data_IF_141961599238
#
_entry.id   IF_141961599238
#
_cell.length_a   1.000
_cell.length_b   1.000
_cell.length_c   1.000
_cell.angle_alpha   90.00
_cell.angle_beta   90.00
_cell.angle_gamma   90.00
#
_symmetry.space_group_name_H-M   'P 1'
#
loop_
_entity.id
_entity.type
_entity.pdbx_description
1 polymer ?
#
# COMPACT_ATOMS: atom_id res chain seq x y z
N UNK A 1 6.23 8.05 -12.72
CA UNK A 1 6.81 8.38 -11.75
C UNK A 1 8.27 7.60 -11.15
N UNK A 2 9.30 7.84 -11.32
CA UNK A 2 10.38 6.88 -10.56
C UNK A 2 10.75 6.61 -8.96
N UNK A 3 10.71 5.41 -8.38
CA UNK A 3 10.37 4.84 -7.03
C UNK A 3 11.86 4.09 -6.88
N UNK A 4 12.74 5.34 -5.31
CA UNK A 4 13.92 4.15 -5.31
C UNK A 4 13.63 2.59 -4.09
N UNK A 5 14.64 2.00 -4.72
CA UNK A 5 14.52 0.79 -3.85
C UNK A 5 15.66 0.01 -3.61
N UNK A 6 16.23 -0.24 -2.41
CA UNK A 6 17.47 -1.22 -2.06
C UNK A 6 17.63 -1.96 -2.85
N UNK A 7 18.53 -1.81 -3.75
CA UNK A 7 19.27 -3.22 -4.65
C UNK A 7 19.55 -4.47 -3.86
N UNK A 8 19.76 -3.99 -2.46
CA UNK A 8 20.04 -5.06 -1.58
C UNK A 8 18.29 -6.08 -0.56
N UNK A 9 17.70 -5.31 -1.04
CA UNK A 9 15.94 -5.66 -0.81
C UNK A 9 15.86 -7.30 -0.72
N UNK A 10 15.57 -7.77 0.13
CA UNK A 10 15.02 -9.53 0.77
C UNK A 10 14.04 -9.52 -0.75
N UNK A 11 13.01 -8.97 -0.92
CA UNK A 11 12.40 -9.36 -1.72
C UNK A 11 12.94 -9.48 -2.81
N UNK A 12 14.13 -9.30 -4.02
CA UNK A 12 14.57 -9.61 -4.80
C UNK A 12 14.84 -11.23 -4.90
N UNK A 13 15.50 -11.28 -3.35
CA UNK A 13 15.58 -13.12 -3.33
C UNK A 13 14.52 -13.67 -3.03
N UNK A 14 12.76 -13.49 -2.81
CA UNK A 14 11.93 -14.10 -2.32
C UNK A 14 10.90 -13.11 -2.80
N UNK A 15 10.21 -13.11 -4.29
CA UNK A 15 9.84 -13.11 -5.07
C UNK A 15 8.01 -13.35 -4.77
N UNK A 16 7.39 -12.73 -4.14
CA UNK A 16 6.13 -12.75 -3.67
C UNK A 16 4.73 -11.89 -4.34
N UNK A 17 5.31 -11.03 -4.89
CA UNK A 17 3.79 -10.45 -5.97
C UNK A 17 3.29 -10.77 -6.83
N UNK A 18 2.16 -11.30 -6.73
CA UNK A 18 1.56 -11.86 -8.07
C UNK A 18 1.18 -10.84 -9.21
N UNK A 19 1.24 -10.71 -10.35
CA UNK A 19 1.59 -10.09 -11.31
C UNK A 19 0.56 -10.54 -12.51
N UNK A 20 0.18 -10.06 -13.32
CA UNK A 20 -0.26 -10.99 -15.03
C UNK A 20 -1.53 -11.51 -14.79
N UNK A 21 -1.81 -12.12 -15.73
CA UNK A 21 -3.17 -12.71 -16.13
C UNK A 21 -2.94 -14.40 -15.57
N UNK A 22 -4.69 -14.73 -14.63
CA UNK A 22 -4.73 -15.92 -14.30
C UNK A 22 -4.22 -17.08 -14.83
N UNK A 23 -3.99 -18.18 -14.34
CA UNK A 23 -3.74 -19.29 -14.73
C UNK A 23 -4.49 -20.59 -14.39
N UNK A 24 -4.77 -21.81 -14.48
CA UNK A 24 -5.40 -22.86 -14.09
C UNK A 24 -4.06 -24.01 -13.72
N UNK A 25 -3.59 -23.88 -14.12
CA UNK A 25 -2.16 -25.02 -14.00
C UNK A 25 -0.68 -24.30 -12.95
N UNK A 26 -0.08 -25.06 -12.81
CA UNK A 26 1.26 -24.19 -11.69
C UNK A 26 2.13 -24.51 -12.69
N UNK A 27 2.94 -23.00 -13.25
CA UNK A 27 4.27 -22.92 -13.56
C UNK A 27 5.17 -22.62 -12.64
N UNK A 28 6.53 -22.62 -13.28
CA UNK A 28 7.44 -21.66 -12.73
C UNK A 28 7.89 -20.65 -12.10
N UNK A 29 8.22 -20.34 -10.86
CA UNK A 29 7.66 -18.56 -10.78
C UNK A 29 6.39 -17.99 -10.54
N UNK A 30 5.39 -19.01 -10.55
CA UNK A 30 3.76 -19.34 -10.20
C UNK A 30 3.95 -18.88 -8.72
N UNK A 31 2.49 -18.44 -8.39
CA UNK A 31 2.01 -18.90 -6.45
C UNK A 31 0.37 -19.44 -6.66
N UNK A 32 0.22 -19.84 -6.22
CA UNK A 32 -1.47 -20.17 -6.36
C UNK A 32 -2.36 -19.03 -5.25
N UNK A 33 -2.85 -18.40 -5.51
CA UNK A 33 -3.91 -17.29 -5.38
C UNK A 33 -5.07 -17.99 -5.22
N UNK A 34 -5.99 -17.03 -4.36
CA UNK A 34 -7.53 -17.29 -4.69
C UNK A 34 -8.44 -17.18 -6.07
N UNK A 35 -7.70 -16.64 -7.00
CA UNK A 35 -8.23 -16.69 -8.51
C UNK A 35 -7.76 -17.79 -9.19
N UNK A 36 -6.31 -18.24 -9.12
CA UNK A 36 -5.88 -19.25 -10.08
C UNK A 36 -4.41 -18.97 -9.41
N UNK A 37 -3.67 -19.99 -10.66
CA UNK A 37 -1.89 -19.59 -10.52
C UNK A 37 -1.72 -18.63 -10.81
N UNK A 38 -0.71 -17.48 -10.42
CA UNK A 38 -0.06 -15.93 -10.74
C UNK A 38 1.48 -16.08 -11.13
N UNK A 39 1.79 -15.33 -12.15
CA UNK A 39 3.59 -15.07 -11.51
C UNK A 39 3.68 -14.06 -10.46
N UNK A 40 4.92 -14.28 -9.63
CA UNK A 40 5.31 -13.82 -8.70
C UNK A 40 6.82 -12.66 -9.44
N UNK A 41 6.71 -11.87 -8.66
CA UNK A 41 8.16 -10.82 -9.02
C UNK A 41 8.19 -9.93 -7.78
N UNK A 42 9.36 -9.67 -7.72
CA UNK A 42 10.22 -8.72 -6.09
C UNK A 42 9.20 -7.46 -5.96
N UNK A 43 8.46 -7.53 -4.57
CA UNK A 43 8.22 -6.44 -4.32
C UNK A 43 9.39 -5.92 -3.53
N UNK A 44 9.77 -5.01 -3.39
CA UNK A 44 10.79 -4.07 -2.64
C UNK A 44 10.02 -2.66 -2.37
N UNK A 45 10.81 -2.74 -0.79
CA UNK A 45 10.40 -1.12 -0.03
C UNK A 45 10.43 -0.17 -0.96
N UNK A 46 9.84 0.81 -0.57
CA UNK A 46 9.62 2.22 -1.52
C UNK A 46 10.47 3.07 -0.46
N UNK A 47 11.46 3.14 -0.88
CA UNK A 47 12.62 4.49 -0.33
C UNK A 47 12.10 6.11 -0.54
N UNK A 48 12.34 6.31 -2.02
CA UNK A 48 11.96 8.00 -2.35
C UNK A 48 11.43 7.94 -3.56
N UNK A 49 10.55 9.15 -3.41
CA UNK A 49 9.88 8.99 -4.91
C UNK A 49 10.06 10.02 -5.62
N UNK A 50 11.14 10.29 -6.78
CA UNK A 50 11.61 11.19 -7.09
C UNK A 50 11.34 12.33 -7.71
N UNK A 51 10.16 12.31 -7.86
CA UNK A 51 9.40 13.66 -8.34
C UNK A 51 8.37 14.49 -7.30
N UNK A 52 8.41 13.50 -6.36
CA UNK A 52 7.88 14.30 -4.85
C UNK A 52 7.74 15.90 -4.91
N UNK A 53 8.76 16.81 -5.06
CA UNK A 53 8.90 18.11 -4.74
C UNK A 53 7.96 18.68 -5.81
N UNK A 54 7.78 17.89 -7.54
CA UNK A 54 7.29 18.45 -8.69
C UNK A 54 5.83 18.47 -8.12
N UNK A 55 5.29 17.36 -7.95
CA UNK A 55 3.98 16.87 -7.42
C UNK A 55 3.59 17.74 -6.13
N UNK A 56 4.19 17.82 -5.44
CA UNK A 56 4.10 19.09 -4.18
C UNK A 56 3.65 20.42 -4.55
N UNK A 57 4.53 21.03 -5.22
CA UNK A 57 4.09 22.05 -6.01
C UNK A 57 3.25 22.14 -6.89
N UNK A 58 3.07 21.06 -7.99
CA UNK A 58 1.44 21.12 -8.75
C UNK A 58 0.39 21.46 -7.80
N UNK A 59 0.08 20.55 -6.79
CA UNK A 59 -0.85 20.48 -5.47
C UNK A 59 -0.93 21.74 -5.09
N UNK A 60 0.28 22.68 -4.72
CA UNK A 60 0.77 23.98 -3.85
C UNK A 60 -0.47 24.93 -5.04
N UNK A 61 -0.40 24.92 -6.10
CA UNK A 61 -0.76 25.88 -7.07
C UNK A 61 -2.49 25.64 -6.91
N UNK A 62 -3.21 24.87 -6.58
CA UNK A 62 -4.60 24.99 -6.03
C UNK A 62 -5.55 24.29 -7.34
N UNK A 63 -5.48 24.05 -8.70
CA UNK A 63 -6.02 23.92 -9.88
C UNK A 63 -5.97 22.37 -10.12
N UNK A 64 -5.04 21.61 -9.37
CA UNK A 64 -4.36 20.76 -10.44
C UNK A 64 -4.81 19.32 -9.30
N UNK A 65 -5.50 18.07 -10.29
CA UNK A 65 -5.77 17.01 -9.92
C UNK A 65 -4.29 16.03 -10.19
N UNK A 66 -3.69 15.65 -9.11
CA UNK A 66 -2.02 15.22 -9.84
C UNK A 66 -2.41 13.48 -9.63
N UNK A 67 -1.95 12.53 -10.36
CA UNK A 67 -1.87 11.20 -10.67
C UNK A 67 -0.34 11.14 -10.51
N UNK A 68 -0.06 10.33 -9.74
CA UNK A 68 1.23 9.95 -9.43
C UNK A 68 1.30 8.35 -9.00
N UNK A 69 2.68 7.68 -9.16
CA UNK A 69 2.99 6.28 -8.58
C UNK A 69 2.08 5.26 -9.19
N UNK A 70 1.65 5.89 -10.79
CA UNK A 70 1.04 4.47 -11.48
C UNK A 70 1.29 3.02 -10.91
N UNK A 71 0.40 2.39 -10.85
CA UNK A 71 1.03 0.96 -10.76
C UNK A 71 2.25 0.72 -9.61
N UNK A 72 2.50 1.71 -8.35
CA UNK A 72 3.30 1.73 -7.12
C UNK A 72 4.80 2.49 -8.06
N UNK A 73 4.85 3.25 -9.09
CA UNK A 73 5.78 3.86 -9.77
C UNK A 73 7.05 2.69 -10.47
N UNK A 74 7.87 3.11 -11.29
CA UNK A 74 8.86 2.57 -11.85
C UNK A 74 10.05 2.22 -10.87
N UNK A 75 9.92 1.19 -10.62
CA UNK A 75 11.56 0.88 -9.80
C UNK A 75 12.95 1.14 -9.95
N UNK A 76 13.72 1.70 -9.77
CA UNK A 76 14.90 2.70 -9.93
C UNK A 76 16.11 2.39 -8.80
N UNK A 77 17.42 1.70 -8.88
CA UNK A 77 18.35 1.53 -7.91
C UNK A 77 18.93 2.99 -8.26
N UNK A 78 19.49 3.97 -7.42
CA UNK A 78 20.69 5.07 -7.81
C UNK A 78 21.91 4.36 -7.45
N UNK A 79 22.63 4.58 -8.92
CA UNK A 79 24.12 5.13 -8.39
C UNK A 79 24.91 6.05 -8.67
N UNK A 80 25.17 6.49 -7.57
CA UNK A 80 25.86 8.23 -8.10
C UNK A 80 25.15 8.87 -8.55
N UNK A 81 25.27 9.46 -9.53
CA UNK A 81 24.37 10.67 -10.13
C UNK A 81 23.29 10.00 -11.54
N UNK A 82 23.08 8.75 -11.24
CA UNK A 82 21.97 8.21 -12.16
C UNK A 82 21.22 7.22 -11.65
N UNK A 83 19.91 7.15 -12.34
CA UNK A 83 19.21 6.11 -11.74
C UNK A 83 19.37 4.90 -12.86
N UNK A 84 18.84 3.67 -12.45
CA UNK A 84 19.13 2.53 -13.44
C UNK A 84 17.33 1.50 -12.94
N UNK A 85 16.63 1.35 -13.71
CA UNK A 85 15.37 0.46 -13.67
C UNK A 85 15.61 -0.77 -13.37
N UNK A 86 14.92 -1.45 -12.89
CA UNK A 86 14.94 -2.73 -12.20
C UNK A 86 13.58 -3.52 -12.25
N UNK A 87 14.00 -5.06 -12.25
CA UNK A 87 12.94 -5.85 -12.68
C UNK A 87 12.21 -5.72 -11.04
N UNK A 88 10.78 -5.17 -10.29
CA UNK A 88 10.16 -5.31 -9.57
C UNK A 88 8.96 -4.84 -10.09
N UNK A 89 8.09 -4.78 -9.23
CA UNK A 89 6.87 -4.47 -8.86
C UNK A 89 6.43 -3.79 -7.04
N UNK A 90 6.37 -2.77 -7.22
CA UNK A 90 6.25 -2.10 -5.89
C UNK A 90 4.98 -1.70 -5.11
N UNK A 91 4.31 -1.90 -4.06
CA UNK A 91 3.58 -2.42 -3.46
C UNK A 91 2.77 -1.05 -4.09
N UNK A 92 1.73 -0.32 -4.04
CA UNK A 92 1.03 0.54 -4.71
C UNK A 92 0.63 1.04 -3.12
N UNK A 93 -0.11 0.59 -2.36
CA UNK A 93 -0.31 0.69 -1.20
C UNK A 93 1.08 1.73 -0.33
N UNK A 94 2.01 0.78 -0.34
CA UNK A 94 3.37 1.58 0.20
C UNK A 94 3.82 2.45 -0.50
N UNK A 95 3.77 2.90 -1.67
CA UNK A 95 4.51 3.83 -2.67
C UNK A 95 3.66 5.23 -2.41
N UNK A 96 2.12 4.79 -1.94
CA UNK A 96 1.02 5.90 -1.77
C UNK A 96 1.57 6.49 -0.32
N UNK A 97 1.50 5.66 0.71
CA UNK A 97 2.11 5.87 2.10
C UNK A 97 3.36 6.46 2.07
N UNK A 98 4.50 6.53 1.12
CA UNK A 98 5.94 7.16 1.08
C UNK A 98 5.29 8.44 0.31
N UNK A 99 4.55 8.67 -0.21
CA UNK A 99 4.22 9.48 -1.55
C UNK A 99 3.55 10.68 -0.31
N UNK A 100 2.49 10.39 0.46
CA UNK A 100 1.70 11.13 1.45
C UNK A 100 3.13 11.31 2.38
N UNK A 101 4.32 10.70 2.89
CA UNK A 101 4.86 11.49 3.99
C UNK A 101 5.53 12.47 3.30
N UNK A 102 5.96 12.27 1.76
CA UNK A 102 6.87 13.37 1.29
C UNK A 102 6.37 14.52 0.92
N UNK A 103 4.80 14.33 0.66
CA UNK A 103 4.31 15.76 0.40
C UNK A 103 3.71 16.42 1.77
N UNK A 104 3.80 15.60 3.06
CA UNK A 104 3.40 15.77 4.66
C UNK A 104 1.14 15.88 3.92
N UNK A 105 1.01 14.75 3.47
CA UNK A 105 -0.64 14.70 3.53
C UNK A 105 -1.11 14.23 4.50
N UNK A 106 -2.33 15.05 4.78
CA UNK A 106 -3.24 14.83 6.22
C UNK A 106 -3.78 13.58 5.91
N UNK A 107 -4.09 13.29 4.69
CA UNK A 107 -5.11 12.18 4.77
C UNK A 107 -4.80 10.88 3.75
N UNK A 108 -4.43 9.35 3.95
CA UNK A 108 -4.46 8.71 3.21
C UNK A 108 -5.46 7.85 3.12
N UNK A 109 -5.89 7.61 1.74
CA UNK A 109 -6.94 6.90 1.77
C UNK A 109 -7.07 5.70 0.61
N UNK A 110 -7.09 4.32 1.04
CA UNK A 110 -7.12 3.00 0.32
C UNK A 110 -8.33 2.95 0.38
N UNK A 111 -8.32 3.03 -1.26
CA UNK A 111 -10.43 2.09 -2.01
C UNK A 111 -9.68 0.58 -2.24
N UNK A 112 -10.58 -0.17 -1.87
CA UNK A 112 -10.95 -1.82 -2.16
C UNK A 112 -11.42 -2.58 -2.55
N UNK A 113 -11.60 -3.96 -2.13
CA UNK A 113 -13.14 -4.37 -2.58
C UNK A 113 -14.30 -4.71 -1.09
N UNK A 114 -13.31 -4.24 -0.25
CA UNK A 114 -14.08 -4.46 0.61
C UNK A 114 -14.65 -3.69 1.87
N UNK A 115 -15.62 -2.96 2.57
CA UNK A 115 -15.75 -1.53 2.69
C UNK A 115 -15.04 -1.49 4.00
N UNK A 116 -14.92 -3.01 4.93
CA UNK A 116 -14.29 -2.48 6.21
C UNK A 116 -13.40 -3.67 6.53
N UNK A 117 -12.12 -3.70 7.08
CA UNK A 117 -10.56 -3.90 7.64
C UNK A 117 -11.91 -5.03 8.73
N UNK A 118 -11.52 -6.06 8.47
CA UNK A 118 -11.88 -7.01 9.57
C UNK A 118 -11.03 -8.45 10.39
N UNK A 119 -11.45 -8.24 11.97
CA UNK A 119 -10.33 -9.76 12.21
C UNK A 119 -11.59 -10.92 12.28
N UNK A 120 -10.28 -11.73 12.15
CA UNK A 120 -11.25 -13.56 11.68
C UNK A 120 -11.71 -13.32 10.43
N UNK A 121 -10.78 -12.71 9.13
CA UNK A 121 -11.90 -12.62 8.39
C UNK A 121 -12.60 -13.83 7.74
N UNK A 122 -13.52 -14.40 7.22
CA UNK A 122 -14.26 -15.16 7.07
C UNK A 122 -15.13 -16.03 7.74
N UNK A 123 -14.22 -16.22 9.19
CA UNK A 123 -14.64 -17.24 9.88
C UNK A 123 -16.03 -16.56 10.73
N UNK A 124 -16.65 -17.46 11.55
CA UNK A 124 -17.84 -16.92 12.36
C UNK A 124 -18.00 -15.77 13.25
N UNK A 125 -16.68 -15.83 14.00
CA UNK A 125 -16.75 -14.88 14.71
C UNK A 125 -15.63 -13.48 14.01
N UNK A 126 -15.78 -13.60 12.88
CA UNK A 126 -15.17 -12.03 11.89
C UNK A 126 -15.91 -11.02 12.97
N UNK A 127 -15.05 -9.94 13.09
CA UNK A 127 -15.19 -8.64 13.67
C UNK A 127 -15.03 -7.21 12.60
N UNK A 128 -16.17 -6.67 11.85
CA UNK A 128 -15.18 -5.67 11.35
C UNK A 128 -15.45 -4.34 12.05
N UNK A 129 -14.14 -4.18 11.84
CA UNK A 129 -13.46 -2.62 12.39
C UNK A 129 -13.91 -1.41 12.36
N UNK A 130 -14.23 -0.37 12.99
CA UNK A 130 -14.28 0.97 12.19
C UNK A 130 -13.61 1.80 12.35
N UNK A 131 -13.19 1.63 14.02
CA UNK A 131 -12.22 2.57 14.51
C UNK A 131 -10.70 1.94 14.59
N UNK A 132 -9.28 2.20 15.24
CA UNK A 132 -8.46 1.02 16.01
C UNK A 132 -7.15 2.02 15.65
N UNK A 133 -6.60 1.53 16.95
CA UNK A 133 -5.20 2.73 16.54
C UNK A 133 -4.09 1.78 16.05
N UNK A 134 -2.76 3.04 16.07
CA UNK A 134 -1.68 2.17 15.31
C UNK A 134 -0.72 0.85 15.66
N UNK A 135 -1.04 0.91 17.09
CA UNK A 135 -0.78 0.45 18.13
C UNK A 135 -1.46 -1.60 17.79
N UNK A 136 -3.37 -1.42 17.82
CA UNK A 136 -3.39 -1.97 17.53
C UNK A 136 -3.41 -2.77 16.38
N UNK A 137 -3.29 -2.03 15.20
CA UNK A 137 -2.90 -2.50 13.84
C UNK A 137 -1.54 -3.24 13.86
N UNK A 138 -0.43 -3.17 14.50
CA UNK A 138 0.29 -3.70 14.90
C UNK A 138 0.71 -4.72 15.25
N UNK A 139 -0.13 -4.89 16.22
CA UNK A 139 -0.60 -5.94 17.64
C UNK A 139 -1.22 -6.94 16.46
N UNK A 140 -2.47 -6.28 15.56
CA UNK A 140 -3.01 -7.34 14.51
C UNK A 140 -2.14 -7.88 13.88
N UNK A 141 -1.46 -6.90 13.02
CA UNK A 141 -0.27 -7.73 12.15
C UNK A 141 0.00 -8.98 12.71
N UNK A 142 0.97 -8.68 13.76
CA UNK A 142 2.00 -9.93 14.68
C UNK A 142 0.79 -10.78 14.95
N UNK A 143 -0.29 -10.89 15.04
CA UNK A 143 -1.70 -12.16 15.20
C UNK A 143 -1.45 -12.92 13.99
N UNK A 144 -1.32 -12.31 12.88
CA UNK A 144 -1.61 -12.54 11.58
C UNK A 144 -2.84 -12.39 11.07
N UNK A 145 -3.92 -11.57 11.78
CA UNK A 145 -4.89 -11.61 11.21
C UNK A 145 -5.08 -10.55 10.21
N UNK A 146 -4.12 -10.30 9.67
CA UNK A 146 -4.04 -9.61 7.97
C UNK A 146 -3.39 -10.59 6.76
N UNK A 147 -3.82 -10.90 6.02
CA UNK A 147 -3.12 -11.68 4.64
C UNK A 147 -1.87 -10.92 3.62
N UNK A 148 -0.85 -11.47 3.68
CA UNK A 148 -0.15 -11.17 3.84
C UNK A 148 -0.09 -10.49 1.92
N UNK A 149 -0.92 -11.26 1.14
CA UNK A 149 -1.20 -10.54 -0.65
C UNK A 149 -2.08 -10.00 -0.42
N UNK A 150 -2.82 -9.45 0.87
CA UNK A 150 -4.02 -7.98 0.28
C UNK A 150 -4.02 -7.31 0.98
N UNK A 151 -4.66 -7.43 2.90
CA UNK A 151 -4.94 -6.81 3.58
C UNK A 151 -3.32 -6.17 4.66
N UNK A 152 -2.59 -6.75 4.72
CA UNK A 152 -1.36 -6.72 5.57
C UNK A 152 -0.72 -5.65 4.99
N UNK A 153 -0.57 -5.54 3.72
CA UNK A 153 0.49 -4.61 3.02
C UNK A 153 -0.65 -3.39 3.10
N UNK A 154 -1.58 -3.12 3.06
CA UNK A 154 -2.49 -2.12 3.28
C UNK A 154 -2.22 -1.56 4.62
N UNK A 155 -2.50 -2.33 5.71
CA UNK A 155 -2.01 -2.13 7.26
C UNK A 155 -0.73 -1.33 7.20
N UNK A 156 0.21 -2.11 6.95
CA UNK A 156 1.42 -1.97 6.59
C UNK A 156 1.87 -0.25 6.43
N UNK A 157 1.02 -0.22 5.02
CA UNK A 157 1.37 1.16 4.64
C UNK A 157 0.38 2.33 5.13
N UNK A 158 -0.69 1.99 5.63
CA UNK A 158 -1.25 2.99 6.78
C UNK A 158 -0.16 2.85 7.90
N UNK A 159 0.19 2.12 8.46
CA UNK A 159 1.31 2.22 9.64
C UNK A 159 2.46 3.32 9.65
N UNK A 160 3.14 2.96 8.28
CA UNK A 160 4.09 3.96 8.15
C UNK A 160 3.17 5.37 7.77
N UNK A 161 2.47 5.50 6.78
CA UNK A 161 1.72 6.91 6.47
C UNK A 161 1.54 7.92 8.19
N UNK A 162 1.36 6.91 9.20
CA UNK A 162 0.60 7.82 10.30
C UNK A 162 1.80 7.63 10.99
N UNK A 163 2.73 6.98 11.16
CA UNK A 163 3.99 7.08 12.19
C UNK A 163 4.93 8.40 11.16
N UNK A 164 5.05 8.66 9.77
CA UNK A 164 5.47 9.37 9.27
C UNK A 164 4.77 10.94 9.42
N UNK A 165 4.08 11.20 10.69
CA UNK A 165 2.86 12.59 10.80
C UNK A 165 1.92 12.78 10.30
N UNK A 166 1.12 11.38 9.38
CA UNK A 166 -0.13 11.80 8.62
C UNK A 166 -1.02 11.84 9.93
N UNK A 167 -2.22 12.51 9.75
CA UNK A 167 -3.08 12.61 10.68
C UNK A 167 -4.60 11.72 10.53
N UNK A 168 -4.32 10.80 9.49
CA UNK A 168 -5.93 9.84 9.34
C UNK A 168 -5.84 9.16 8.51
N UNK A 169 -5.74 7.53 8.64
CA UNK A 169 -5.95 6.92 7.65
C UNK A 169 -7.17 6.10 7.54
N UNK A 170 -7.62 5.51 6.35
CA UNK A 170 -9.04 4.80 5.86
C UNK A 170 -8.68 4.42 4.96
N UNK A 171 -9.37 3.19 5.23
CA UNK A 171 -10.01 1.97 3.86
C UNK A 171 -11.04 1.53 3.59
N UNK A 172 -11.80 1.55 2.81
CA UNK A 172 -13.10 1.42 2.14
C UNK A 172 -13.49 1.03 0.77
N UNK A 173 -14.38 1.16 0.34
CA UNK A 173 -14.81 0.78 -1.10
C UNK A 173 -14.80 2.00 -1.43
N UNK A 174 -14.99 1.75 -2.87
CA UNK A 174 -15.13 2.86 -3.78
C UNK A 174 -16.46 3.25 -3.89
N UNK A 175 -17.20 2.69 -3.30
CA UNK A 175 -18.97 3.65 -3.50
C UNK A 175 -18.89 4.17 -2.31
N UNK A 176 -18.25 4.01 -0.91
CA UNK A 176 -18.15 4.67 0.07
C UNK A 176 -16.85 5.49 0.47
N UNK A 177 -16.18 5.82 -0.51
CA UNK A 177 -15.27 7.27 -0.27
C UNK A 177 -15.90 8.33 0.06
N UNK A 178 -17.05 8.77 -0.03
CA UNK A 178 -17.73 9.95 0.43
C UNK A 178 -18.11 9.75 1.86
N UNK A 179 -18.52 8.76 1.97
CA UNK A 179 -18.86 8.17 3.02
C UNK A 179 -17.82 8.60 4.30
N UNK A 180 -16.95 7.78 4.23
CA UNK A 180 -15.43 7.36 4.69
C UNK A 180 -14.75 8.61 5.69
N UNK A 181 -15.01 9.62 3.61
CA UNK A 181 -14.08 10.93 4.66
C UNK A 181 -14.85 11.52 5.52
N UNK A 182 -16.09 11.36 5.55
CA UNK A 182 -16.95 12.34 6.73
C UNK A 182 -16.74 11.65 7.74
N UNK A 183 -16.74 10.16 8.15
CA UNK A 183 -16.00 9.28 9.14
C UNK A 183 -17.35 8.48 9.52
N UNK A 184 -18.42 8.07 8.10
CA UNK A 184 -19.92 7.52 8.52
C UNK A 184 -19.54 5.79 8.18
N UNK A 185 -18.76 5.91 6.89
CA UNK A 185 -18.32 4.67 6.69
C UNK A 185 -16.89 4.01 6.89
N UNK A 186 -16.42 2.98 6.20
CA UNK A 186 -14.91 2.29 6.11
C UNK A 186 -14.78 1.63 7.42
N UNK A 187 -13.03 1.95 7.38
CA UNK A 187 -12.28 1.97 8.30
C UNK A 187 -11.09 3.02 8.88
N UNK A 188 -11.28 3.50 9.72
CA UNK A 188 -10.58 4.58 10.54
C UNK A 188 -9.48 4.14 11.26
N UNK A 189 -8.30 4.41 10.66
CA UNK A 189 -7.02 4.28 11.91
C UNK A 189 -6.21 5.60 11.80
N UNK A 190 -6.04 6.30 13.54
CA UNK A 190 -5.19 6.93 14.27
C UNK A 190 -4.24 6.07 14.70
N UNK A 191 -3.59 7.31 15.20
CA UNK A 191 -2.16 7.54 16.16
C UNK A 191 -2.57 6.92 17.56
N UNK A 192 -2.29 6.48 18.24
CA UNK A 192 -2.82 5.94 19.90
C UNK A 192 -2.70 7.37 20.40
N UNK A 193 -4.10 7.89 21.31
CA UNK A 193 -4.31 9.08 22.31
C UNK A 193 -3.91 9.09 23.65
#
# INVERSE_FOLDING_TARGET
TYVEVNPEDHAFLNPTKPIGPVYSVPKPGYVKTAKGYRRVVPSPVPIKIYQWREIKRLMELGDWIVIACGGGGIPVIKEKQRLYGVEAVIDKDLASAKLGEQINADILLIATDVEKVSLNYGAPNQEDLDVFSVSEAKKYLEEGQFPPGSMGPKIQAVINFLESGGKRAIITSIDKIMEALEGKAGTIICLDS
#
